data_IF_633418759852
#
_entry.id   IF_633418759852
#
_cell.length_a   1.000
_cell.length_b   1.000
_cell.length_c   1.000
_cell.angle_alpha   90.00
_cell.angle_beta   90.00
_cell.angle_gamma   90.00
#
_symmetry.space_group_name_H-M   'P 1'
#
loop_
_entity.id
_entity.type
_entity.pdbx_description
1 polymer ?
#
# COMPACT_ATOMS: atom_id res chain seq x y z
N UNK A 1 32.66 -29.00 -11.52
CA UNK A 1 32.75 -27.84 -13.05
C UNK A 1 31.48 -27.15 -13.02
N UNK A 2 31.52 -26.17 -13.65
CA UNK A 2 29.91 -25.12 -13.63
C UNK A 2 29.10 -25.85 -14.66
N UNK A 3 27.59 -26.30 -14.23
CA UNK A 3 26.07 -26.77 -14.37
C UNK A 3 26.24 -26.12 -16.21
N UNK A 4 25.62 -26.63 -17.07
CA UNK A 4 25.42 -25.63 -18.61
C UNK A 4 24.02 -25.55 -18.45
N UNK A 5 23.61 -23.98 -18.78
CA UNK A 5 22.64 -23.49 -18.97
C UNK A 5 21.34 -24.03 -18.94
N UNK A 6 19.99 -23.92 -18.20
CA UNK A 6 18.81 -24.27 -18.58
C UNK A 6 18.87 -25.65 -17.77
N UNK A 7 19.67 -25.72 -16.66
CA UNK A 7 19.62 -27.14 -15.68
C UNK A 7 18.53 -26.74 -14.50
N UNK A 8 17.58 -27.84 -14.20
CA UNK A 8 17.13 -26.97 -12.86
C UNK A 8 17.56 -27.86 -11.28
N UNK A 9 17.22 -27.26 -10.62
CA UNK A 9 17.92 -27.82 -9.20
C UNK A 9 18.03 -29.09 -8.66
N UNK A 10 16.39 -28.94 -8.81
CA UNK A 10 15.64 -30.91 -8.83
C UNK A 10 16.62 -32.10 -9.35
N UNK A 11 17.18 -31.62 -10.36
CA UNK A 11 17.74 -32.33 -11.27
C UNK A 11 19.38 -33.02 -10.35
N UNK A 12 19.74 -32.30 -9.88
CA UNK A 12 21.03 -32.43 -8.72
C UNK A 12 20.71 -32.24 -7.02
N UNK A 13 21.78 -33.46 -7.36
CA UNK A 13 21.49 -33.59 -6.02
C UNK A 13 23.05 -33.18 -5.22
N UNK A 14 24.21 -32.89 -5.78
CA UNK A 14 25.57 -32.43 -5.13
C UNK A 14 25.17 -31.24 -4.19
N UNK A 15 25.63 -31.00 -3.05
CA UNK A 15 25.74 -29.63 -2.31
C UNK A 15 26.45 -28.91 -3.33
N UNK A 16 27.61 -28.90 -3.40
CA UNK A 16 28.85 -28.03 -4.18
C UNK A 16 28.17 -27.65 -5.11
N UNK A 17 27.25 -27.92 -6.07
CA UNK A 17 26.43 -27.71 -7.41
C UNK A 17 24.88 -26.54 -7.04
N UNK A 18 24.75 -26.53 -5.29
CA UNK A 18 23.96 -25.76 -5.31
C UNK A 18 23.93 -24.31 -4.63
N UNK A 19 23.17 -23.43 -5.18
CA UNK A 19 23.66 -22.09 -5.16
C UNK A 19 23.57 -22.05 -3.47
N UNK A 20 24.44 -21.15 -3.35
CA UNK A 20 24.65 -20.76 -1.44
C UNK A 20 23.27 -19.46 -1.43
N UNK A 21 22.93 -18.90 -1.93
CA UNK A 21 22.31 -17.98 -1.66
C UNK A 21 20.28 -18.32 -2.07
N UNK A 22 19.44 -17.69 -0.83
CA UNK A 22 18.43 -18.43 -1.04
C UNK A 22 17.60 -17.74 -2.12
N UNK A 23 16.47 -18.23 -3.58
CA UNK A 23 15.63 -17.98 -4.17
C UNK A 23 14.50 -16.33 -3.55
N UNK A 24 14.94 -15.33 -4.30
CA UNK A 24 14.75 -14.05 -4.14
C UNK A 24 13.46 -13.89 -5.15
N UNK A 25 12.18 -13.15 -4.44
CA UNK A 25 11.15 -13.07 -4.96
C UNK A 25 11.65 -12.30 -6.29
N UNK A 26 10.23 -11.90 -6.94
CA UNK A 26 10.31 -10.90 -7.91
C UNK A 26 10.13 -9.12 -7.35
N UNK A 27 9.45 -9.39 -6.47
CA UNK A 27 8.77 -7.77 -5.31
C UNK A 27 9.87 -7.13 -5.06
N UNK A 28 11.18 -7.98 -4.64
CA UNK A 28 12.14 -7.94 -3.86
C UNK A 28 13.33 -7.81 -4.85
N UNK A 29 13.17 -8.32 -6.38
CA UNK A 29 14.90 -8.13 -6.52
C UNK A 29 14.38 -6.79 -7.46
N UNK A 30 13.21 -6.04 -7.72
CA UNK A 30 12.57 -5.42 -8.21
C UNK A 30 12.84 -3.85 -7.35
N UNK A 31 13.16 -4.05 -6.18
CA UNK A 31 13.83 -2.81 -5.13
C UNK A 31 15.61 -3.14 -5.20
N UNK A 32 15.95 -3.77 -5.86
CA UNK A 32 17.33 -3.58 -5.91
C UNK A 32 17.75 -3.28 -7.40
N UNK A 33 18.94 -1.78 -7.31
CA UNK A 33 19.35 -1.34 -8.55
C UNK A 33 19.61 -2.62 -9.81
N UNK A 34 18.89 -2.10 -10.72
CA UNK A 34 19.28 -2.84 -11.87
C UNK A 34 20.93 -3.29 -12.23
N UNK A 35 22.16 -2.81 -12.18
CA UNK A 35 23.38 -2.55 -12.01
C UNK A 35 23.84 -3.75 -10.40
N UNK A 36 22.97 -3.71 -9.54
CA UNK A 36 23.70 -4.51 -8.64
C UNK A 36 22.87 -5.78 -8.24
N UNK A 37 21.87 -6.20 -9.40
CA UNK A 37 21.38 -7.46 -9.43
C UNK A 37 22.70 -8.75 -10.00
N UNK A 38 22.81 -9.29 -9.03
CA UNK A 38 23.31 -10.83 -9.74
C UNK A 38 23.02 -12.00 -9.29
N UNK A 39 23.58 -12.81 -10.94
CA UNK A 39 22.99 -14.20 -10.28
C UNK A 39 23.42 -15.14 -9.04
N UNK A 40 22.92 -16.01 -8.36
CA UNK A 40 23.18 -16.60 -7.27
C UNK A 40 24.15 -17.72 -7.68
N UNK A 41 25.16 -17.99 -6.66
CA UNK A 41 26.43 -18.35 -7.32
C UNK A 41 26.81 -19.72 -5.74
N UNK A 42 26.70 -20.81 -6.86
CA UNK A 42 26.92 -22.46 -6.02
C UNK A 42 28.84 -22.35 -6.09
N UNK A 43 29.05 -23.15 -5.35
CA UNK A 43 30.56 -23.13 -4.55
C UNK A 43 31.50 -23.67 -5.89
N UNK A 44 31.32 -24.45 -6.86
CA UNK A 44 31.77 -24.57 -7.77
C UNK A 44 31.65 -23.50 -9.24
N UNK A 45 31.32 -22.35 -8.96
CA UNK A 45 30.81 -21.04 -9.73
C UNK A 45 29.41 -21.54 -10.76
N UNK A 46 29.14 -22.19 -10.60
CA UNK A 46 27.76 -22.81 -11.26
C UNK A 46 26.90 -21.49 -10.70
N UNK A 47 26.31 -20.68 -12.29
CA UNK A 47 25.50 -19.45 -12.09
C UNK A 47 23.79 -20.14 -11.94
N UNK A 48 23.20 -19.53 -11.07
CA UNK A 48 22.03 -19.63 -10.55
C UNK A 48 20.82 -18.45 -11.09
N UNK A 49 19.62 -18.65 -11.90
CA UNK A 49 18.52 -17.69 -11.44
C UNK A 49 18.26 -17.16 -10.31
N UNK A 50 18.14 -15.60 -10.19
CA UNK A 50 17.66 -15.14 -8.88
C UNK A 50 16.74 -15.42 -8.07
N UNK A 51 15.82 -15.54 -9.08
CA UNK A 51 14.20 -15.76 -8.63
C UNK A 51 13.57 -17.32 -8.62
N UNK A 52 14.58 -18.25 -9.64
CA UNK A 52 14.18 -19.27 -9.45
C UNK A 52 15.40 -20.15 -9.48
N UNK A 53 14.75 -21.90 -9.75
CA UNK A 53 15.83 -22.79 -9.84
C UNK A 53 16.57 -23.13 -10.86
N UNK A 54 16.64 -22.42 -12.04
CA UNK A 54 16.98 -22.58 -13.28
C UNK A 54 18.76 -22.21 -13.29
N UNK A 55 19.43 -23.18 -13.75
CA UNK A 55 20.82 -22.82 -13.83
C UNK A 55 21.37 -21.71 -14.83
N UNK A 56 21.90 -20.81 -14.83
CA UNK A 56 22.26 -20.08 -16.39
C UNK A 56 23.87 -20.22 -17.07
N UNK A 57 23.74 -19.74 -17.75
CA UNK A 57 25.17 -20.21 -18.98
C UNK A 57 26.42 -19.21 -17.77
N UNK A 58 27.53 -19.88 -17.47
CA UNK A 58 28.71 -19.97 -16.99
C UNK A 58 29.28 -18.53 -17.04
N UNK A 59 29.28 -17.91 -18.15
CA UNK A 59 30.32 -16.56 -18.99
C UNK A 59 29.11 -15.56 -19.13
N UNK A 60 27.94 -16.18 -18.90
CA UNK A 60 26.76 -15.15 -18.75
C UNK A 60 26.41 -13.94 -17.86
N UNK A 61 25.98 -12.22 -18.48
CA UNK A 61 26.01 -11.20 -17.13
C UNK A 61 24.63 -11.32 -16.42
N UNK A 62 23.53 -12.07 -17.38
CA UNK A 62 22.01 -12.34 -16.77
C UNK A 62 21.57 -12.09 -15.26
N UNK A 63 21.09 -11.79 -14.62
CA UNK A 63 20.66 -11.95 -13.08
C UNK A 63 19.88 -13.03 -12.90
N UNK A 64 18.94 -13.24 -14.41
CA UNK A 64 17.45 -13.95 -14.14
C UNK A 64 17.56 -14.84 -15.58
N UNK A 65 17.29 -16.30 -15.64
CA UNK A 65 16.68 -16.86 -16.86
C UNK A 65 15.79 -15.90 -17.99
N UNK A 66 15.85 -16.46 -19.13
CA UNK A 66 15.03 -16.38 -20.19
C UNK A 66 13.92 -16.06 -19.82
N UNK A 67 13.29 -16.70 -18.72
CA UNK A 67 11.57 -17.28 -18.49
C UNK A 67 11.03 -16.13 -17.57
N UNK A 68 12.40 -15.82 -16.34
CA UNK A 68 11.84 -15.10 -15.23
C UNK A 68 12.06 -13.46 -16.02
N UNK A 69 12.78 -13.14 -17.37
CA UNK A 69 13.33 -11.94 -17.45
C UNK A 69 12.02 -11.10 -17.66
N UNK A 70 10.50 -11.88 -18.25
CA UNK A 70 9.66 -10.80 -18.40
C UNK A 70 8.69 -10.56 -17.15
N UNK A 71 8.93 -11.54 -16.00
CA UNK A 71 8.06 -11.33 -14.90
C UNK A 71 8.99 -9.85 -14.25
N UNK A 72 10.17 -9.96 -14.19
CA UNK A 72 10.85 -9.22 -13.28
C UNK A 72 10.86 -7.89 -14.11
N UNK A 73 10.68 -7.66 -15.66
CA UNK A 73 10.27 -6.30 -16.41
C UNK A 73 8.58 -5.83 -15.38
N UNK A 74 8.22 -6.82 -15.44
CA UNK A 74 6.38 -6.34 -14.98
C UNK A 74 6.53 -5.93 -13.50
N UNK A 75 7.30 -6.95 -12.66
CA UNK A 75 7.39 -6.17 -11.42
C UNK A 75 8.49 -4.70 -11.01
N UNK A 76 8.96 -4.60 -12.08
CA UNK A 76 10.13 -3.87 -11.81
C UNK A 76 9.10 -1.81 -12.54
N UNK A 77 8.21 -2.35 -13.47
CA UNK A 77 7.57 -1.53 -14.14
C UNK A 77 6.18 -1.38 -13.26
N UNK A 78 5.80 -2.29 -11.84
CA UNK A 78 4.92 -2.28 -11.20
C UNK A 78 5.18 -1.36 -10.12
N UNK A 79 6.71 -1.12 -9.65
CA UNK A 79 7.56 -0.69 -8.74
C UNK A 79 7.39 1.15 -9.01
N UNK A 80 7.91 1.11 -10.59
CA UNK A 80 7.65 2.77 -10.72
C UNK A 80 6.74 2.85 -10.90
N UNK A 81 5.48 2.54 -11.30
CA UNK A 81 3.66 3.12 -10.97
C UNK A 81 3.32 3.14 -9.54
N UNK A 82 4.59 2.70 -8.46
CA UNK A 82 3.78 3.17 -7.51
C UNK A 82 4.76 3.82 -6.55
N UNK A 83 6.35 4.49 -6.96
CA UNK A 83 6.69 5.23 -6.51
C UNK A 83 6.15 6.60 -7.79
N UNK A 84 5.65 6.62 -8.92
CA UNK A 84 5.26 7.79 -9.35
C UNK A 84 3.50 8.40 -8.54
N UNK A 85 3.12 7.44 -8.09
CA UNK A 85 1.87 7.44 -7.67
C UNK A 85 2.32 8.44 -6.40
N UNK A 86 3.55 7.71 -5.46
CA UNK A 86 3.38 8.13 -4.03
C UNK A 86 4.42 9.45 -4.35
N UNK A 87 4.95 9.53 -5.59
CA UNK A 87 5.64 10.93 -5.78
C UNK A 87 4.73 12.36 -6.68
N UNK A 88 3.54 12.06 -6.86
CA UNK A 88 2.19 12.70 -7.05
C UNK A 88 1.80 13.07 -6.43
N UNK A 89 1.14 12.40 -5.31
CA UNK A 89 0.63 12.45 -3.88
C UNK A 89 1.70 13.71 -2.95
N UNK A 90 3.14 13.32 -2.76
CA UNK A 90 3.96 14.73 -2.34
C UNK A 90 4.11 15.74 -2.77
N UNK A 91 4.21 15.93 -4.34
CA UNK A 91 4.23 16.79 -5.21
C UNK A 91 3.15 17.71 -5.18
N UNK A 92 1.77 17.18 -5.07
CA UNK A 92 1.16 17.87 -5.11
C UNK A 92 0.49 18.22 -3.19
N UNK A 93 0.73 17.38 -2.07
CA UNK A 93 0.83 17.91 -0.56
C UNK A 93 1.52 18.97 -0.41
N UNK A 94 2.90 19.14 -1.03
CA UNK A 94 3.49 20.36 -1.37
C UNK A 94 3.73 21.28 -1.64
N UNK A 95 2.93 21.18 -3.22
CA UNK A 95 2.33 22.40 -3.76
C UNK A 95 0.78 23.07 -3.50
N UNK A 96 0.09 22.61 -2.63
CA UNK A 96 -1.38 22.60 -2.19
C UNK A 96 -1.07 22.70 -0.28
N UNK A 97 0.37 22.80 -0.21
CA UNK A 97 0.84 23.12 1.57
C UNK A 97 -0.12 24.32 1.95
N UNK A 98 -0.20 25.28 1.37
CA UNK A 98 -0.35 26.59 1.31
C UNK A 98 -1.87 26.82 1.56
N UNK A 99 -2.38 26.17 0.54
CA UNK A 99 -4.02 26.45 0.55
C UNK A 99 -4.78 25.31 0.81
N UNK A 100 -4.55 23.97 1.09
CA UNK A 100 -5.15 23.23 1.56
C UNK A 100 -5.37 23.33 2.93
N UNK A 101 -4.69 23.28 4.09
CA UNK A 101 -4.66 23.91 5.71
C UNK A 101 -6.38 24.71 5.60
N UNK A 102 -5.98 25.76 4.46
CA UNK A 102 -7.43 26.37 4.99
C UNK A 102 -8.82 26.04 4.46
N UNK A 103 -8.42 25.41 3.02
CA UNK A 103 -9.84 24.87 2.92
C UNK A 103 -9.98 23.66 3.58
N UNK A 104 -9.01 22.39 4.09
CA UNK A 104 -9.75 21.92 5.00
C UNK A 104 -9.84 22.58 6.18
N UNK A 105 -9.75 23.56 6.49
CA UNK A 105 -10.11 24.13 8.21
C UNK A 105 -11.99 24.99 7.65
N UNK A 106 -12.11 25.22 6.48
CA UNK A 106 -13.15 25.83 6.08
C UNK A 106 -14.13 24.49 5.68
N UNK A 107 -14.20 23.54 5.64
CA UNK A 107 -14.76 22.53 5.45
C UNK A 107 -14.93 21.71 6.60
N UNK A 108 -14.15 21.74 7.40
CA UNK A 108 -14.03 20.90 8.69
C UNK A 108 -15.29 22.04 9.33
N UNK A 109 -14.97 23.37 9.25
CA UNK A 109 -16.05 24.04 10.51
C UNK A 109 -17.17 24.14 9.97
N UNK A 110 -17.46 23.97 8.30
CA UNK A 110 -18.90 23.77 7.65
C UNK A 110 -19.92 22.80 8.33
N UNK A 111 -18.87 21.61 8.15
CA UNK A 111 -19.22 19.96 8.57
C UNK A 111 -19.76 20.37 9.98
N UNK A 112 -18.73 20.74 10.56
CA UNK A 112 -18.92 21.33 12.38
C UNK A 112 -20.83 21.67 12.43
N UNK A 113 -20.44 23.22 12.18
CA UNK A 113 -21.75 23.64 11.87
C UNK A 113 -23.10 23.09 11.36
N UNK A 114 -23.24 22.25 10.49
CA UNK A 114 -23.91 21.54 10.10
C UNK A 114 -24.10 20.35 10.62
N UNK A 115 -23.41 19.54 11.61
CA UNK A 115 -23.69 18.87 12.58
C UNK A 115 -24.53 19.51 13.32
N UNK A 116 -24.31 20.58 13.70
CA UNK A 116 -24.62 21.42 15.32
C UNK A 116 -26.20 21.59 14.65
N UNK A 117 -26.12 21.86 13.86
CA UNK A 117 -27.83 22.37 13.31
C UNK A 117 -28.86 21.39 13.06
N UNK A 118 -27.89 19.84 12.77
CA UNK A 118 -28.76 18.76 12.85
C UNK A 118 -29.12 18.49 14.13
N UNK A 119 -28.15 18.35 15.19
CA UNK A 119 -28.34 18.03 16.67
C UNK A 119 -29.28 19.47 17.17
N UNK A 120 -29.54 20.42 16.71
CA UNK A 120 -30.42 21.18 17.15
C UNK A 120 -31.74 20.85 16.70
N UNK A 121 -31.90 20.84 15.59
CA UNK A 121 -33.51 20.20 14.58
C UNK A 121 -33.97 19.07 15.54
N UNK A 122 -32.80 18.15 15.45
CA UNK A 122 -33.68 17.23 16.22
C UNK A 122 -34.40 17.09 17.47
N UNK A 123 -32.98 18.16 18.84
CA UNK A 123 -34.03 18.62 19.69
C UNK A 123 -34.79 19.46 20.07
N UNK A 124 -35.17 19.83 18.75
CA UNK A 124 -36.72 20.77 18.47
C UNK A 124 -37.60 19.55 18.12
N UNK A 125 -37.49 18.61 17.04
CA UNK A 125 -38.68 17.97 16.39
C UNK A 125 -38.96 16.68 17.94
N UNK A 126 -37.72 16.57 18.87
CA UNK A 126 -38.01 15.47 19.87
C UNK A 126 -39.09 16.46 20.79
N UNK A 127 -38.40 17.38 20.93
CA UNK A 127 -39.90 18.78 21.64
C UNK A 127 -41.13 18.85 21.31
N UNK A 128 -40.82 19.08 19.82
CA UNK A 128 -42.34 19.11 19.20
C UNK A 128 -43.32 18.08 19.15
N UNK A 129 -43.17 17.01 18.99
CA UNK A 129 -43.43 15.70 18.48
C UNK A 129 -43.37 14.46 20.01
N UNK A 130 -44.30 15.14 21.53
CA UNK A 130 -43.98 14.13 22.53
C UNK A 130 -44.34 12.70 22.14
N UNK A 131 -43.53 12.05 22.79
CA UNK A 131 -43.52 9.95 21.88
C UNK A 131 -45.17 9.72 21.98
N UNK A 132 -45.69 9.43 20.57
CA UNK A 132 -46.98 8.61 20.88
C UNK A 132 -46.61 6.99 20.66
N UNK A 133 -46.46 6.38 22.00
CA UNK A 133 -46.22 4.71 21.92
C UNK A 133 -45.52 3.72 20.99
N UNK A 134 -46.06 4.32 19.76
CA UNK A 134 -45.35 3.09 18.34
C UNK A 134 -44.44 4.26 17.75
N UNK A 135 -43.61 5.04 17.78
CA UNK A 135 -42.90 5.61 16.82
C UNK A 135 -41.21 6.30 17.28
N UNK A 136 -41.29 5.45 18.66
CA UNK A 136 -39.83 5.51 19.23
C UNK A 136 -38.47 5.33 18.68
N UNK A 137 -38.36 4.28 18.41
CA UNK A 137 -37.37 3.68 17.72
C UNK A 137 -36.70 4.97 16.93
N UNK A 138 -37.08 5.19 15.50
CA UNK A 138 -36.71 5.75 14.59
C UNK A 138 -36.07 6.66 15.02
N UNK A 139 -36.30 7.89 15.86
CA UNK A 139 -35.67 8.57 17.00
C UNK A 139 -34.65 8.51 17.32
N UNK A 140 -34.84 7.57 18.15
CA UNK A 140 -33.73 7.01 19.05
C UNK A 140 -32.97 6.57 18.27
N UNK A 141 -32.82 5.86 17.04
CA UNK A 141 -31.70 5.62 16.52
C UNK A 141 -30.99 6.42 15.28
N UNK A 142 -32.09 7.80 15.27
CA UNK A 142 -31.36 8.98 14.73
C UNK A 142 -30.74 9.69 15.37
N UNK A 143 -30.90 9.79 16.68
CA UNK A 143 -29.94 10.44 17.92
C UNK A 143 -28.88 9.78 18.04
N UNK A 144 -28.86 8.26 18.00
CA UNK A 144 -27.70 7.11 17.89
C UNK A 144 -26.40 7.79 16.76
N UNK A 145 -27.21 7.91 16.14
CA UNK A 145 -26.51 7.84 14.57
C UNK A 145 -25.63 9.63 14.52
N UNK A 146 -26.78 10.19 14.91
CA UNK A 146 -26.14 12.01 15.10
C UNK A 146 -24.89 11.61 16.45
N UNK A 147 -25.12 10.78 17.77
CA UNK A 147 -23.88 10.80 18.71
C UNK A 147 -22.38 10.03 18.10
N UNK A 148 -22.88 8.70 17.35
CA UNK A 148 -21.85 8.37 16.80
C UNK A 148 -21.05 9.12 15.78
N UNK A 149 -21.60 10.01 14.73
CA UNK A 149 -21.05 11.09 13.79
C UNK A 149 -20.38 12.13 14.46
N UNK A 150 -20.86 12.80 15.86
CA UNK A 150 -20.12 13.64 16.74
C UNK A 150 -18.89 12.97 17.27
N UNK A 151 -18.91 11.79 17.71
CA UNK A 151 -17.64 10.73 17.94
C UNK A 151 -16.77 10.43 16.73
N UNK A 152 -17.22 10.25 15.97
CA UNK A 152 -16.02 10.15 14.40
C UNK A 152 -15.58 11.48 13.80
N UNK A 153 -16.30 12.42 14.15
CA UNK A 153 -16.13 14.19 14.05
C UNK A 153 -14.78 14.46 14.78
N UNK A 154 -15.30 13.89 16.59
CA UNK A 154 -14.08 14.02 17.24
C UNK A 154 -13.25 13.51 17.56
N UNK A 155 -12.52 12.37 16.70
CA UNK A 155 -11.57 11.32 16.77
C UNK A 155 -11.33 11.24 15.21
N UNK A 156 -11.34 12.15 14.24
CA UNK A 156 -10.99 12.32 13.44
C UNK A 156 -10.84 13.94 12.93
N UNK A 157 -11.43 14.79 13.13
CA UNK A 157 -11.17 16.36 13.31
C UNK A 157 -9.83 17.05 14.42
N UNK A 158 -9.28 17.12 13.85
CA UNK A 158 -8.06 18.11 14.97
C UNK A 158 -8.64 19.03 15.93
N UNK A 159 -8.27 19.30 17.04
CA UNK A 159 -9.11 20.05 18.26
C UNK A 159 -9.38 21.04 17.88
N UNK A 160 -10.12 22.08 17.89
CA UNK A 160 -10.80 23.60 17.50
C UNK A 160 -9.64 24.38 18.53
N UNK A 161 -8.60 24.94 17.31
CA UNK A 161 -7.51 25.86 17.81
C UNK A 161 -8.43 26.81 18.43
N UNK A 162 -8.19 27.22 19.62
CA UNK A 162 -9.01 28.83 20.39
C UNK A 162 -8.06 29.35 19.36
N UNK A 163 -8.69 30.01 18.93
CA UNK A 163 -8.35 31.70 18.41
C UNK A 163 -8.85 32.83 18.79
#
# INVERSE_FOLDING_TARGET
MPLPDGQKLLDYLDPQQRPVEDVVSFDEVATIPARDRQARRAHDATRWCLTCDITLRPDGTKPVCDECAPKLVQADNRRRQQESRIRVRENTQRELGRDVTVLENVQVEQLRAKMDALTLALGRATAQFPRSNRTGDWVDDLMMAVKDLERVMAETLPPARDQ
#
